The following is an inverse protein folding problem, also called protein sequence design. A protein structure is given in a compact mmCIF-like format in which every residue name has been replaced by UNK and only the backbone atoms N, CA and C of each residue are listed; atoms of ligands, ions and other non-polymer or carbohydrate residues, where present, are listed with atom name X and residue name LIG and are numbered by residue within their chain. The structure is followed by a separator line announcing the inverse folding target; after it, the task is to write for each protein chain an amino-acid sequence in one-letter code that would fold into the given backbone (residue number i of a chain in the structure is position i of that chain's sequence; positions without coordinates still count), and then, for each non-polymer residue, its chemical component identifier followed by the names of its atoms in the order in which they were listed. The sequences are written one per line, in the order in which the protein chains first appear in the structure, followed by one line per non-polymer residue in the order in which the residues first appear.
data_IF_359384492668
#
_entry.id   IF_359384492668
#
_cell.length_a   1.000
_cell.length_b   1.000
_cell.length_c   1.000
_cell.angle_alpha   90.00
_cell.angle_beta   90.00
_cell.angle_gamma   90.00
#
_symmetry.space_group_name_H-M   'P 1'
#
loop_
_entity.id
_entity.type
_entity.pdbx_description
1 polymer ?
#
# COMPACT_ATOMS: atom_id res chain seq x y z
N UNK A 1 19.26 48.25 -28.80
CA UNK A 1 19.88 47.41 -29.21
C UNK A 1 20.27 46.25 -28.06
N UNK A 2 20.28 47.13 -26.89
CA UNK A 2 20.77 45.83 -25.24
C UNK A 2 19.15 45.37 -24.72
N UNK A 3 18.63 46.40 -25.48
CA UNK A 3 16.57 45.73 -24.45
C UNK A 3 16.63 44.55 -25.34
N UNK A 4 16.77 44.42 -26.39
CA UNK A 4 16.57 43.32 -27.60
C UNK A 4 17.37 41.87 -27.27
N UNK A 5 18.20 41.95 -26.73
CA UNK A 5 19.27 41.11 -26.45
C UNK A 5 18.40 40.22 -25.19
N UNK A 6 18.28 41.30 -23.85
CA UNK A 6 17.91 40.88 -22.46
C UNK A 6 16.40 40.32 -22.83
N UNK A 7 15.42 40.92 -23.34
CA UNK A 7 14.16 40.22 -23.82
C UNK A 7 14.36 38.90 -24.73
N UNK A 8 14.92 38.79 -25.22
CA UNK A 8 15.55 37.32 -26.57
C UNK A 8 16.40 36.09 -25.02
N UNK A 9 17.01 36.68 -24.41
CA UNK A 9 17.25 35.76 -23.20
C UNK A 9 16.61 35.12 -22.43
N UNK A 10 15.50 36.17 -21.64
CA UNK A 10 14.25 35.84 -20.65
C UNK A 10 13.65 35.23 -21.49
N UNK A 11 13.34 35.47 -22.72
CA UNK A 11 12.26 34.08 -23.42
C UNK A 11 12.82 32.93 -23.58
N UNK A 12 14.53 32.92 -24.46
CA UNK A 12 15.01 31.30 -23.81
C UNK A 12 15.08 31.09 -22.44
N UNK A 13 15.36 31.72 -21.41
CA UNK A 13 15.50 30.73 -20.41
C UNK A 13 14.31 30.66 -19.79
N UNK A 14 13.17 31.33 -19.98
CA UNK A 14 11.62 30.81 -19.68
C UNK A 14 11.21 29.49 -20.33
N UNK A 15 11.75 28.46 -22.15
CA UNK A 15 11.34 28.13 -22.69
C UNK A 15 12.27 26.68 -21.95
N UNK A 16 13.55 26.98 -21.21
CA UNK A 16 14.11 26.45 -21.02
C UNK A 16 13.85 25.62 -19.80
N UNK A 17 13.11 26.71 -18.77
CA UNK A 17 13.05 26.64 -17.25
C UNK A 17 11.50 25.25 -17.39
N UNK A 18 10.70 26.18 -18.26
CA UNK A 18 9.62 25.11 -19.18
C UNK A 18 9.52 23.76 -19.53
N UNK A 19 10.84 23.78 -20.51
CA UNK A 19 11.31 22.08 -21.01
C UNK A 19 11.85 21.17 -19.71
N UNK A 20 12.71 22.15 -18.84
CA UNK A 20 12.82 20.55 -17.42
C UNK A 20 11.70 20.77 -16.63
N UNK A 21 10.60 21.51 -16.57
CA UNK A 21 9.85 21.28 -15.60
C UNK A 21 8.77 20.16 -16.22
N UNK A 22 8.45 20.47 -17.46
CA UNK A 22 7.33 19.04 -18.42
C UNK A 22 7.87 17.72 -17.73
N UNK A 23 9.11 17.09 -18.24
CA UNK A 23 9.10 15.66 -18.04
C UNK A 23 9.05 15.24 -16.21
N UNK A 24 8.96 16.57 -15.06
CA UNK A 24 8.86 16.01 -13.73
C UNK A 24 7.26 15.65 -14.10
N UNK A 25 6.97 16.83 -13.96
CA UNK A 25 4.92 16.36 -13.90
C UNK A 25 4.88 15.36 -15.07
N UNK A 26 5.32 14.97 -15.94
CA UNK A 26 4.93 13.40 -16.74
C UNK A 26 5.37 12.38 -15.65
N UNK A 27 6.35 12.59 -15.38
CA UNK A 27 6.93 11.37 -14.34
C UNK A 27 6.04 10.90 -13.47
N UNK A 28 5.44 11.84 -12.66
CA UNK A 28 4.47 11.41 -11.55
C UNK A 28 3.21 10.67 -12.11
N UNK A 29 2.55 10.95 -13.43
CA UNK A 29 1.35 10.98 -14.22
C UNK A 29 1.52 9.18 -14.32
N UNK A 30 2.80 9.07 -15.66
CA UNK A 30 3.67 8.02 -15.84
C UNK A 30 3.36 6.53 -14.68
N UNK A 31 3.91 7.09 -13.77
CA UNK A 31 4.01 5.79 -12.12
C UNK A 31 2.82 5.50 -12.31
N UNK A 32 1.62 6.58 -11.96
CA UNK A 32 0.58 6.45 -11.68
C UNK A 32 -0.12 5.15 -12.77
N UNK A 33 -0.36 5.85 -13.84
CA UNK A 33 -1.09 5.25 -14.84
C UNK A 33 -0.29 3.62 -14.84
N UNK A 34 0.89 3.71 -14.86
CA UNK A 34 1.79 2.70 -14.58
C UNK A 34 1.73 1.23 -13.83
N UNK A 35 1.23 1.71 -12.69
CA UNK A 35 0.59 0.95 -11.49
C UNK A 35 -0.60 0.35 -12.03
N UNK A 36 -1.73 1.11 -12.24
CA UNK A 36 -3.23 0.70 -12.40
C UNK A 36 -2.72 -0.30 -13.92
N UNK A 37 -2.35 -0.51 -14.59
CA UNK A 37 -2.28 -1.66 -15.80
C UNK A 37 -1.10 -2.32 -15.36
N UNK A 38 -0.38 -1.96 -14.68
CA UNK A 38 0.50 -3.76 -13.58
C UNK A 38 -0.80 -4.57 -13.03
N UNK A 39 -1.51 -3.93 -12.38
CA UNK A 39 -2.16 -4.91 -11.41
C UNK A 39 -3.69 -4.93 -11.90
N UNK A 40 -3.71 -4.72 -13.18
CA UNK A 40 -5.02 -4.76 -13.88
C UNK A 40 -5.94 -6.49 -13.82
N UNK A 41 -4.87 -7.31 -14.10
CA UNK A 41 -5.29 -8.92 -13.21
C UNK A 41 -5.02 -9.21 -12.62
N UNK A 42 -5.28 -8.43 -11.26
CA UNK A 42 -5.54 -8.89 -10.23
C UNK A 42 -6.81 -9.71 -10.10
N UNK A 43 -8.01 -9.58 -10.25
CA UNK A 43 -9.12 -10.32 -10.31
C UNK A 43 -9.59 -11.75 -10.43
N UNK A 44 -7.84 -11.96 -11.70
CA UNK A 44 -8.28 -13.20 -12.19
C UNK A 44 -7.18 -13.57 -11.67
N UNK A 45 -5.95 -14.07 -10.64
CA UNK A 45 -4.74 -14.14 -10.85
C UNK A 45 -5.31 -14.55 -8.78
N UNK A 46 -4.50 -15.81 -8.66
CA UNK A 46 -4.84 -16.56 -7.40
C UNK A 46 -3.65 -15.57 -6.17
N UNK A 47 -4.33 -15.20 -5.50
CA UNK A 47 -3.62 -14.58 -4.26
C UNK A 47 -3.32 -15.64 -3.26
N UNK A 48 -1.62 -16.00 -2.78
CA UNK A 48 -1.28 -16.53 -1.90
C UNK A 48 -1.57 -15.91 -0.62
N UNK A 49 -1.90 -16.61 0.31
CA UNK A 49 -1.73 -15.73 1.96
C UNK A 49 -0.70 -16.76 2.45
N UNK A 50 0.08 -15.81 2.65
CA UNK A 50 1.77 -16.76 3.19
C UNK A 50 1.68 -16.41 4.93
N UNK A 51 1.21 -17.74 5.28
CA UNK A 51 1.30 -18.30 6.80
C UNK A 51 2.49 -17.55 7.60
N UNK A 52 2.04 -16.79 8.17
CA UNK A 52 2.80 -16.06 9.60
C UNK A 52 3.82 -17.27 9.99
N UNK A 53 3.42 -18.55 10.35
CA UNK A 53 3.70 -19.58 11.09
C UNK A 53 3.70 -19.85 12.48
N UNK A 54 2.92 -18.83 13.04
CA UNK A 54 2.62 -18.60 14.82
C UNK A 54 0.97 -18.86 14.87
N UNK A 55 0.67 -20.36 15.45
CA UNK A 55 -0.63 -20.97 15.01
C UNK A 55 -1.66 -20.30 16.20
N UNK A 56 -1.31 -19.36 16.32
CA UNK A 56 -2.61 -17.91 16.75
C UNK A 56 -2.83 -17.42 15.78
N UNK A 57 -1.64 -16.66 15.20
CA UNK A 57 -1.72 -15.63 13.99
C UNK A 57 -2.53 -16.57 12.94
N UNK A 58 -2.03 -17.62 13.00
CA UNK A 58 -2.76 -18.56 11.45
C UNK A 58 -4.44 -18.99 11.57
N UNK A 59 -4.73 -19.31 12.80
CA UNK A 59 -5.90 -18.95 12.90
C UNK A 59 -6.90 -18.09 12.49
N UNK A 60 -6.49 -16.54 12.92
CA UNK A 60 -6.32 -15.66 12.82
C UNK A 60 -7.03 -15.30 11.55
N UNK A 61 -5.56 -15.31 10.66
CA UNK A 61 -5.88 -15.03 9.13
C UNK A 61 -6.59 -15.69 8.30
N UNK A 62 -6.27 -17.20 8.84
CA UNK A 62 -7.42 -18.16 7.81
C UNK A 62 -8.97 -17.61 8.26
N UNK A 63 -9.13 -17.75 9.19
CA UNK A 63 -10.59 -16.88 9.69
C UNK A 63 -11.47 -16.19 8.68
N UNK A 64 -10.10 -14.72 8.93
CA UNK A 64 -10.74 -13.50 8.53
C UNK A 64 -10.86 -13.47 6.98
N UNK A 65 -9.32 -14.63 6.26
CA UNK A 65 -9.56 -14.08 4.71
C UNK A 65 -10.68 -15.34 4.49
N UNK A 66 -10.88 -16.00 4.97
CA UNK A 66 -12.32 -17.37 4.51
C UNK A 66 -13.47 -16.72 4.11
N UNK A 67 -13.57 -15.40 5.80
CA UNK A 67 -15.01 -14.99 5.71
C UNK A 67 -14.78 -13.77 5.06
N UNK A 68 -13.78 -12.89 4.82
CA UNK A 68 -13.95 -11.78 4.24
C UNK A 68 -13.21 -11.48 2.87
N UNK A 69 -12.31 -12.30 2.11
CA UNK A 69 -11.57 -11.87 0.59
C UNK A 69 -12.65 -12.63 -0.01
N UNK A 70 -13.05 -11.46 -1.01
CA UNK A 70 -13.88 -11.64 -2.09
C UNK A 70 -13.74 -11.02 -3.49
N UNK A 71 -11.91 -10.22 -3.54
CA UNK A 71 -11.78 -9.62 -4.85
C UNK A 71 -11.03 -10.58 -5.80
N UNK A 72 -10.60 -11.57 -5.21
CA UNK A 72 -10.03 -12.80 -6.31
C UNK A 72 -10.00 -14.19 -5.55
N UNK A 73 -9.45 -14.99 -6.17
CA UNK A 73 -9.27 -16.46 -5.91
C UNK A 73 -8.22 -16.36 -4.90
N UNK A 74 -7.94 -17.10 -3.24
CA UNK A 74 -7.01 -17.09 -2.65
C UNK A 74 -6.95 -18.48 -2.60
N UNK A 75 -5.28 -18.78 -1.74
CA UNK A 75 -5.20 -19.82 -1.35
C UNK A 75 -4.19 -19.62 -0.49
N UNK A 76 -3.73 -20.14 0.85
CA UNK A 76 -2.98 -20.30 1.86
C UNK A 76 -1.04 -21.11 1.29
N UNK A 77 -0.42 -20.32 1.82
CA UNK A 77 0.61 -21.66 1.69
C UNK A 77 1.79 -21.12 2.82
N UNK A 78 2.91 -21.87 2.63
CA UNK A 78 4.10 -21.45 3.84
C UNK A 78 5.02 -20.26 2.98
N UNK A 79 6.07 -20.18 3.86
CA UNK A 79 7.06 -19.07 3.30
C UNK A 79 8.17 -20.02 2.32
N UNK A 80 7.85 -21.33 2.37
CA UNK A 80 8.58 -22.32 1.30
C UNK A 80 8.39 -22.15 0.14
N UNK A 81 6.69 -21.97 0.31
CA UNK A 81 6.53 -22.20 -0.95
C UNK A 81 6.32 -20.97 -1.20
N UNK A 82 6.02 -19.43 -0.92
CA UNK A 82 6.16 -18.33 -1.33
C UNK A 82 7.68 -17.91 -2.12
N UNK A 83 8.56 -18.79 -1.39
CA UNK A 83 9.83 -18.56 -2.26
C UNK A 83 10.16 -19.12 -3.06
N UNK A 84 9.49 -20.11 -3.27
CA UNK A 84 9.48 -21.14 -4.74
C UNK A 84 8.75 -20.59 -6.15
N UNK A 85 7.44 -19.85 -5.68
CA UNK A 85 6.54 -18.79 -6.34
C UNK A 85 6.32 -18.10 -6.88
N UNK A 86 7.47 -17.31 -5.87
CA UNK A 86 7.45 -15.23 -5.86
C UNK A 86 7.80 -15.26 -7.23
N UNK A 87 8.81 -15.61 -8.19
CA UNK A 87 9.30 -15.11 -9.36
C UNK A 87 8.50 -15.78 -10.67
N UNK A 88 7.06 -16.16 -10.28
CA UNK A 88 5.77 -16.23 -10.92
C UNK A 88 4.92 -14.99 -10.97
N UNK A 89 4.67 -14.22 -12.15
CA UNK A 89 3.63 -13.36 -11.99
C UNK A 89 2.27 -14.24 -12.47
N UNK A 90 1.99 -15.10 -11.93
CA UNK A 90 0.78 -15.85 -12.03
C UNK A 90 -0.03 -15.49 -10.40
N UNK A 91 0.22 -14.83 -9.60
CA UNK A 91 0.44 -15.06 -8.03
C UNK A 91 0.60 -13.80 -7.93
N UNK A 92 -0.52 -13.05 -6.77
CA UNK A 92 0.07 -12.13 -5.42
C UNK A 92 -0.04 -12.73 -4.35
N UNK A 93 0.85 -12.06 -3.57
CA UNK A 93 1.25 -12.82 -2.03
C UNK A 93 0.76 -11.79 -1.54
N UNK A 94 0.05 -11.91 -0.40
CA UNK A 94 -0.58 -11.49 0.82
C UNK A 94 1.01 -11.93 1.92
N UNK A 95 1.13 -11.39 2.78
CA UNK A 95 1.81 -11.95 3.68
C UNK A 95 2.34 -10.53 5.09
N UNK A 96 3.09 -11.13 6.18
CA UNK A 96 3.41 -10.51 7.36
C UNK A 96 4.78 -9.70 6.87
N UNK A 97 5.15 -8.25 6.91
CA UNK A 97 6.22 -8.11 6.46
C UNK A 97 6.86 -7.03 7.72
N UNK A 98 8.03 -6.69 7.56
CA UNK A 98 8.87 -5.87 9.20
C UNK A 98 8.99 -4.59 8.49
N UNK A 99 8.83 -3.51 8.75
CA UNK A 99 9.50 -1.76 8.33
C UNK A 99 10.38 -1.34 9.33
N UNK A 100 11.51 -0.78 9.08
CA UNK A 100 12.31 0.09 9.98
C UNK A 100 12.68 1.39 9.30
N UNK A 101 12.36 2.29 10.36
CA UNK A 101 12.70 3.89 9.57
C UNK A 101 13.92 4.10 9.61
N UNK A 102 14.77 4.86 9.00
CA UNK A 102 15.92 5.33 8.75
C UNK A 102 16.18 5.25 9.88
N UNK A 103 16.43 5.56 10.79
CA UNK A 103 16.75 6.37 12.05
C UNK A 103 16.92 5.20 13.13
N UNK A 104 15.89 4.31 12.84
CA UNK A 104 15.67 2.71 14.19
C UNK A 104 16.92 1.77 14.23
N UNK A 105 17.34 0.92 14.85
CA UNK A 105 18.52 0.46 14.67
C UNK A 105 17.70 -1.15 14.53
N UNK A 106 16.09 -1.18 14.30
CA UNK A 106 15.60 -2.33 14.53
C UNK A 106 14.16 -2.01 13.76
N UNK A 107 13.64 -3.12 13.31
CA UNK A 107 12.04 -3.01 12.86
C UNK A 107 10.74 -2.97 14.13
N UNK A 108 10.27 -1.35 14.35
CA UNK A 108 9.38 -0.82 14.92
C UNK A 108 8.28 -1.75 14.75
N UNK A 109 7.59 -1.46 13.57
CA UNK A 109 6.59 -2.42 12.93
C UNK A 109 6.05 -3.20 12.19
N UNK A 110 5.18 -3.81 12.18
CA UNK A 110 4.76 -5.05 11.16
C UNK A 110 3.63 -4.55 10.15
N UNK A 111 3.53 -4.97 8.87
CA UNK A 111 2.62 -4.64 8.11
C UNK A 111 1.91 -5.71 7.56
N UNK A 112 0.90 -5.58 7.46
CA UNK A 112 0.20 -6.51 6.14
C UNK A 112 0.63 -5.78 4.56
N UNK A 113 1.18 -6.63 3.90
CA UNK A 113 1.72 -6.47 2.50
C UNK A 113 1.30 -6.93 1.32
N UNK A 114 0.54 -6.82 0.48
CA UNK A 114 0.69 -7.06 -0.89
C UNK A 114 0.99 -6.95 -2.09
N UNK A 115 1.55 -7.85 -3.07
CA UNK A 115 2.64 -7.55 -3.55
C UNK A 115 2.76 -8.76 -4.99
N UNK A 116 2.50 -8.21 -5.97
CA UNK A 116 2.56 -8.82 -7.43
C UNK A 116 3.98 -9.81 -7.38
N UNK A 117 3.73 -10.92 -7.37
CA UNK A 117 4.90 -11.68 -8.24
C UNK A 117 5.41 -11.67 -9.51
N UNK A 118 6.87 -12.35 -9.21
CA UNK A 118 7.25 -11.44 -11.05
C UNK A 118 9.00 -11.74 -10.99
N UNK A 119 9.45 -11.44 -12.18
CA UNK A 119 10.99 -11.27 -11.94
C UNK A 119 11.65 -10.56 -11.29
N UNK A 120 11.62 -9.47 -10.52
CA UNK A 120 12.20 -8.73 -9.57
C UNK A 120 12.21 -9.21 -8.19
N UNK A 121 11.31 -9.97 -8.34
CA UNK A 121 11.55 -11.17 -6.80
C UNK A 121 13.01 -11.41 -6.91
N UNK A 122 13.70 -11.60 -7.83
CA UNK A 122 14.88 -12.34 -7.97
C UNK A 122 15.77 -10.99 -7.41
N UNK A 123 15.68 -9.91 -7.01
CA UNK A 123 16.41 -8.69 -6.11
C UNK A 123 15.66 -8.70 -4.68
N UNK A 124 15.00 -9.56 -4.70
CA UNK A 124 14.65 -9.24 -3.31
C UNK A 124 12.40 -8.63 -3.32
N UNK A 125 12.36 -8.52 -2.15
CA UNK A 125 10.57 -8.39 -1.57
C UNK A 125 10.67 -6.69 -1.91
N UNK A 126 11.25 -6.33 -1.65
CA UNK A 126 11.74 -4.88 -1.56
C UNK A 126 11.66 -4.56 -3.02
N UNK A 127 11.85 -5.68 -4.09
CA UNK A 127 11.97 -4.92 -5.93
C UNK A 127 10.35 -5.31 -6.11
N UNK A 128 10.01 -6.35 -5.62
CA UNK A 128 8.39 -6.53 -5.94
C UNK A 128 7.67 -5.59 -5.84
N UNK A 129 6.38 -5.42 -6.86
CA UNK A 129 5.27 -4.43 -7.21
C UNK A 129 4.45 -4.26 -6.05
N UNK A 130 4.26 -3.86 -5.01
CA UNK A 130 3.71 -3.43 -3.80
C UNK A 130 2.45 -3.16 -4.25
N UNK A 131 1.39 -3.39 -4.22
CA UNK A 131 -0.26 -2.89 -4.50
C UNK A 131 -0.19 -2.26 -3.04
N UNK A 132 -0.40 -2.43 -1.94
CA UNK A 132 -0.94 -2.03 -0.63
C UNK A 132 -0.27 -2.25 0.13
N UNK A 133 0.39 -1.73 1.26
CA UNK A 133 0.73 -2.03 2.83
C UNK A 133 0.23 -1.35 3.72
N UNK A 134 -0.35 -1.92 4.76
CA UNK A 134 -0.67 -1.22 5.84
C UNK A 134 -0.42 -1.78 7.07
N UNK A 135 0.01 -0.80 8.38
CA UNK A 135 -0.08 -1.35 9.53
C UNK A 135 -0.37 -2.18 10.48
N UNK A 136 -0.14 -3.24 10.77
CA UNK A 136 -1.17 -4.24 11.82
C UNK A 136 -0.33 -4.40 13.02
N UNK A 137 1.14 -4.49 13.74
CA UNK A 137 0.76 -4.48 14.99
C UNK A 137 2.53 -4.17 15.41
N UNK A 138 2.77 -3.97 16.43
CA UNK A 138 4.59 -3.84 16.84
C UNK A 138 4.72 -4.97 16.51
N UNK A 139 6.49 -4.85 16.07
CA UNK A 139 7.56 -6.04 15.65
C UNK A 139 8.01 -6.62 16.89
N UNK A 140 8.52 -6.05 17.89
CA UNK A 140 9.14 -6.92 18.71
C UNK A 140 8.19 -7.46 20.28
N UNK A 141 6.98 -6.91 20.02
CA UNK A 141 5.78 -7.01 21.56
C UNK A 141 4.78 -7.23 20.93
N UNK A 142 4.24 -8.13 19.97
CA UNK A 142 2.43 -8.24 19.61
C UNK A 142 1.47 -8.56 20.33
N UNK A 143 0.58 -7.32 20.77
CA UNK A 143 -0.06 -7.85 21.77
C UNK A 143 -1.31 -8.52 21.78
N UNK A 144 -1.61 -9.18 20.31
CA UNK A 144 -2.51 -9.59 19.80
C UNK A 144 -3.71 -9.04 20.15
N UNK A 145 -3.88 -7.87 20.73
CA UNK A 145 -5.13 -7.08 20.13
C UNK A 145 -5.53 -6.60 19.00
N UNK A 146 -4.29 -6.60 18.05
CA UNK A 146 -4.29 -6.08 16.34
C UNK A 146 -5.30 -6.88 16.14
N UNK A 147 -5.46 -8.32 16.52
CA UNK A 147 -6.54 -9.18 15.78
C UNK A 147 -7.68 -8.80 15.62
N UNK A 148 -7.79 -8.19 16.51
CA UNK A 148 -9.52 -7.28 16.77
C UNK A 148 -9.83 -6.57 15.42
N UNK A 149 -8.61 -5.79 14.96
CA UNK A 149 -8.58 -4.75 13.85
C UNK A 149 -8.38 -5.55 12.64
N UNK A 150 -8.28 -7.01 12.55
CA UNK A 150 -7.32 -7.76 11.14
C UNK A 150 -8.89 -7.66 10.05
N UNK A 151 -9.99 -7.63 10.42
CA UNK A 151 -10.78 -7.60 9.64
C UNK A 151 -10.92 -6.76 9.15
N UNK A 152 -10.80 -5.11 9.48
CA UNK A 152 -11.05 -4.21 9.04
C UNK A 152 -10.25 -3.92 7.67
N UNK A 153 -8.78 -4.56 8.35
CA UNK A 153 -7.56 -4.48 7.56
C UNK A 153 -7.34 -5.17 6.49
N UNK A 154 -8.24 -5.94 6.53
CA UNK A 154 -8.50 -6.80 5.15
C UNK A 154 -9.42 -6.29 4.29
N UNK A 155 -10.41 -5.67 4.62
CA UNK A 155 -11.18 -4.78 3.90
C UNK A 155 -10.84 -3.50 3.41
N UNK A 156 -10.02 -2.93 3.62
CA UNK A 156 -9.35 -1.82 3.24
C UNK A 156 -8.43 -2.18 2.73
N UNK A 157 -7.54 -3.22 2.45
CA UNK A 157 -6.49 -3.65 1.36
C UNK A 157 -7.85 -4.05 -0.35
N UNK A 158 -8.68 -4.78 0.27
CA UNK A 158 -9.90 -4.83 -0.94
C UNK A 158 -10.48 -3.80 -1.48
N UNK A 159 -10.65 -3.12 -0.73
CA UNK A 159 -11.33 -1.82 -1.38
C UNK A 159 -10.31 -1.10 -1.77
N UNK A 160 -9.11 -0.52 -1.53
CA UNK A 160 -7.82 -0.25 -2.29
C UNK A 160 -7.41 -0.41 -3.08
N UNK A 161 -7.29 -1.93 -3.30
CA UNK A 161 -7.04 -2.70 -4.89
C UNK A 161 -8.08 -3.00 -5.75
N UNK A 162 -8.81 -2.68 -5.49
CA UNK A 162 -10.23 -2.52 -6.39
C UNK A 162 -10.37 -1.31 -6.73
N UNK A 163 -10.12 -0.30 -5.90
CA UNK A 163 -10.31 0.91 -6.24
C UNK A 163 -9.47 1.69 -7.55
N UNK A 164 -8.01 1.13 -7.23
CA UNK A 164 -6.62 1.20 -7.81
C UNK A 164 -6.65 0.60 -9.44
N UNK A 165 -7.98 -0.88 -9.36
CA UNK A 165 -7.89 -0.68 -10.55
C UNK A 165 -9.06 -0.05 -11.55
N UNK A 166 -9.93 -0.30 -10.69
CA UNK A 166 -11.21 0.88 -11.60
C UNK A 166 -11.07 2.78 -11.66
N UNK A 167 -10.41 3.15 -10.81
CA UNK A 167 -10.08 4.32 -10.95
C UNK A 167 -9.14 4.99 -11.42
N UNK A 168 -9.21 5.73 -12.16
CA UNK A 168 -7.89 6.76 -12.78
C UNK A 168 -7.44 7.81 -11.80
N UNK A 169 -6.63 7.35 -10.96
CA UNK A 169 -5.58 8.21 -10.05
C UNK A 169 -5.11 9.04 -10.84
N UNK A 170 -5.65 9.58 -12.17
CA UNK A 170 -5.23 10.64 -13.05
C UNK A 170 -5.60 12.16 -11.51
N UNK A 171 -6.30 12.32 -11.16
CA UNK A 171 -7.18 12.75 -10.41
C UNK A 171 -6.54 13.32 -8.94
N UNK A 172 -5.49 13.99 -8.27
CA UNK A 172 -5.08 14.33 -6.77
C UNK A 172 -6.54 14.22 -6.25
N UNK A 173 -7.64 13.71 -6.70
CA UNK A 173 -8.88 13.14 -6.11
C UNK A 173 -9.46 12.65 -4.91
N UNK A 174 -8.17 11.90 -4.68
CA UNK A 174 -8.31 10.73 -3.74
C UNK A 174 -8.36 11.06 -2.23
N UNK A 175 -7.70 12.58 -2.29
CA UNK A 175 -7.49 13.15 -1.27
C UNK A 175 -9.04 13.95 -0.30
N UNK A 176 -9.68 14.31 -1.92
CA UNK A 176 -10.93 14.84 -1.88
C UNK A 176 -12.03 13.94 -1.27
N UNK A 177 -12.03 12.74 -1.55
CA UNK A 177 -13.05 11.92 -0.96
C UNK A 177 -12.99 10.97 0.29
N UNK A 178 -11.55 11.17 1.25
CA UNK A 178 -10.99 11.39 2.20
C UNK A 178 -11.24 12.29 3.23
N UNK A 179 -11.10 13.53 2.74
CA UNK A 179 -11.76 14.74 3.33
C UNK A 179 -13.16 15.27 3.28
N UNK A 180 -14.23 14.28 2.27
CA UNK A 180 -15.49 14.08 2.31
C UNK A 180 -15.98 13.20 3.45
N UNK A 181 -15.16 12.40 3.74
CA UNK A 181 -15.54 11.54 4.51
C UNK A 181 -15.40 11.97 5.73
N UNK A 182 -14.42 12.55 6.39
CA UNK A 182 -13.76 13.04 7.64
C UNK A 182 -15.18 14.54 7.59
N UNK A 183 -15.82 15.19 6.46
CA UNK A 183 -16.58 15.95 7.02
C UNK A 183 -18.31 15.20 7.88
N UNK A 184 -17.95 13.68 7.07
CA UNK A 184 -19.63 12.83 7.48
C UNK A 184 -18.78 12.28 8.68
N UNK A 185 -17.64 12.25 9.12
CA UNK A 185 -17.05 11.53 10.56
C UNK A 185 -17.28 12.63 11.60
N UNK A 186 -17.45 14.11 11.21
CA UNK A 186 -18.44 14.71 12.20
C UNK A 186 -19.61 14.53 13.00
N UNK A 187 -20.40 13.83 12.16
CA UNK A 187 -21.70 13.01 12.54
C UNK A 187 -21.51 11.61 13.47
N UNK A 188 -20.30 10.91 13.27
CA UNK A 188 -20.18 9.57 14.21
C UNK A 188 -20.17 9.68 15.36
N UNK A 189 -20.22 8.96 16.52
CA UNK A 189 -19.48 8.76 17.52
C UNK A 189 -18.73 7.92 17.57
N UNK A 190 -17.16 8.38 17.87
CA UNK A 190 -16.02 7.98 17.66
C UNK A 190 -16.04 7.18 19.32
N UNK A 191 -15.47 5.45 19.69
CA UNK A 191 -15.67 5.29 20.69
C UNK A 191 -14.00 4.28 20.93
N UNK A 192 -13.58 5.10 21.87
CA UNK A 192 -12.38 4.36 21.92
C UNK A 192 -12.19 3.66 23.64
N UNK A 193 -11.08 2.59 23.65
CA UNK A 193 -11.29 2.41 24.56
C UNK A 193 -9.71 3.30 25.22
N UNK A 194 -10.50 2.93 26.40
CA UNK A 194 -9.37 4.18 27.11
C UNK A 194 -7.82 3.59 27.21
N UNK A 195 -7.44 2.19 27.64
CA UNK A 195 -6.02 1.43 26.82
C UNK A 195 -5.43 2.14 25.57
N UNK A 196 -6.57 2.27 24.59
CA UNK A 196 -6.15 2.41 23.57
C UNK A 196 -5.87 4.35 22.97
N UNK A 197 -5.79 5.13 24.00
CA UNK A 197 -5.18 6.42 23.90
C UNK A 197 -4.19 6.77 25.37
N UNK A 198 -3.29 7.20 24.48
CA UNK A 198 -1.99 8.23 25.19
C UNK A 198 -2.13 8.86 26.46
N UNK A 199 -1.77 8.50 27.44
CA UNK A 199 -2.00 9.21 28.94
C UNK A 199 -1.59 11.04 28.70
N UNK A 200 -1.04 11.56 27.73
CA UNK A 200 -1.43 12.62 27.28
C UNK A 200 -2.92 13.35 26.71
N UNK A 201 -3.77 12.18 26.24
CA UNK A 201 -5.16 12.08 25.63
C UNK A 201 -6.49 12.13 27.23
N UNK A 202 -5.56 11.87 28.00
CA UNK A 202 -6.40 11.16 29.00
C UNK A 202 -6.50 12.10 30.47
N UNK A 203 -5.60 13.06 30.70
CA UNK A 203 -5.73 14.41 31.15
C UNK A 203 -6.48 15.35 30.64
#
# INVERSE_FOLDING_TARGET
SVWIYMEIMMKKFLILITAVMLPILASGQAQITTKKAKIADFPNKVTKVVMPGNAFYDGAFQEVISSRWRVSPFEFCSLNEFDKLKGSDQYYFMMLTQGQFKNENEPGLQFITLIKGGADAAKGIDSMLEVVTVPFAAADFPSGRELIYLPALIDIIQNYTMSSIEKDFSNLGGLSAYATNLTKANKMEIVFAEDDLSDEITE
#
